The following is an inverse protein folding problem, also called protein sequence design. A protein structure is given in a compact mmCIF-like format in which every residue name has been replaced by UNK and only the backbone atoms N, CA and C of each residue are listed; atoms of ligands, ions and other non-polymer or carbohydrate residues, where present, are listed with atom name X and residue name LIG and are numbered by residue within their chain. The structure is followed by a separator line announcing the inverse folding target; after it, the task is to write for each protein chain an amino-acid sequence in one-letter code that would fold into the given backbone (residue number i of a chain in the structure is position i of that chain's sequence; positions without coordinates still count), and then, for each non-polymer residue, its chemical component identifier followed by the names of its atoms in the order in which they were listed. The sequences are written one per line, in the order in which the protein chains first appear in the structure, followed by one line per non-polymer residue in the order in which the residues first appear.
data_IF_306290807951
#
_entry.id   IF_306290807951
#
_cell.length_a   1.000
_cell.length_b   1.000
_cell.length_c   1.000
_cell.angle_alpha   90.00
_cell.angle_beta   90.00
_cell.angle_gamma   90.00
#
_symmetry.space_group_name_H-M   'P 1'
#
loop_
_entity.id
_entity.type
_entity.pdbx_description
1 polymer ?
#
# COMPACT_ATOMS: atom_id res chain seq x y z
N UNK A 1 -9.33 10.70 8.64
CA UNK A 1 -9.20 9.91 7.78
C UNK A 1 -8.88 10.58 6.17
N UNK A 2 -7.73 9.85 6.17
CA UNK A 2 -7.01 10.47 5.04
C UNK A 2 -7.59 9.93 3.45
N UNK A 3 -8.59 10.21 2.53
CA UNK A 3 -9.06 9.99 2.18
C UNK A 3 -8.04 9.40 0.31
N UNK A 4 -7.78 8.39 0.65
CA UNK A 4 -6.72 7.31 -0.41
C UNK A 4 -7.13 8.09 -1.80
N UNK A 5 -8.25 7.42 -2.05
CA UNK A 5 -9.23 7.87 -3.52
C UNK A 5 -8.67 8.88 -3.95
N UNK A 6 -8.98 10.09 -3.05
CA UNK A 6 -9.09 11.78 -3.06
C UNK A 6 -7.12 11.77 -3.74
N UNK A 7 -5.87 10.92 -3.12
CA UNK A 7 -4.59 11.25 -3.50
C UNK A 7 -4.19 10.45 -4.28
N UNK A 8 -4.80 9.27 -4.62
CA UNK A 8 -4.64 8.25 -5.82
C UNK A 8 -5.29 9.19 -7.05
N UNK A 9 -6.02 10.36 -7.27
CA UNK A 9 -6.71 10.72 -8.06
C UNK A 9 -6.15 12.35 -8.13
N UNK A 10 -4.93 12.69 -7.76
CA UNK A 10 -4.32 13.87 -8.27
C UNK A 10 -3.53 13.58 -9.19
N UNK A 11 -3.41 14.51 -10.08
CA UNK A 11 -2.11 14.52 -11.50
C UNK A 11 -1.30 14.30 -11.24
N UNK A 12 -0.51 13.06 -11.76
CA UNK A 12 0.58 12.76 -12.12
C UNK A 12 1.01 11.67 -10.78
N UNK A 13 -0.21 10.88 -10.60
CA UNK A 13 -0.59 9.80 -9.10
C UNK A 13 -0.75 8.81 -10.61
N UNK A 14 0.13 7.99 -10.26
CA UNK A 14 -0.35 6.06 -10.99
C UNK A 14 -0.86 5.31 -9.77
N UNK A 15 -2.25 4.59 -10.45
CA UNK A 15 -2.65 4.06 -9.28
C UNK A 15 -2.04 2.06 -9.18
N UNK A 16 -1.96 1.95 -7.80
CA UNK A 16 -1.49 0.19 -7.22
C UNK A 16 -2.34 -0.50 -6.73
N UNK A 17 -2.42 -1.53 -6.91
CA UNK A 17 -3.16 -2.49 -6.26
C UNK A 17 -2.70 -3.96 -6.26
N UNK A 18 -2.46 -4.35 -4.91
CA UNK A 18 -2.28 -5.79 -4.84
C UNK A 18 -3.21 -6.84 -4.35
N UNK A 19 -4.04 -7.09 -4.45
CA UNK A 19 -5.21 -7.68 -3.20
C UNK A 19 -6.15 -6.65 -2.73
N UNK A 20 -6.55 -7.10 -1.40
CA UNK A 20 -6.91 -5.92 -0.86
C UNK A 20 -6.58 -4.38 -0.54
N UNK A 21 -5.08 -4.58 -0.75
CA UNK A 21 -4.12 -2.90 -0.86
C UNK A 21 -4.00 -2.41 -1.89
N UNK A 22 -4.70 -0.84 -1.94
CA UNK A 22 -4.85 -0.04 -2.86
C UNK A 22 -3.66 1.34 -2.36
N UNK A 23 -3.31 1.79 -3.62
CA UNK A 23 -2.63 2.74 -3.59
C UNK A 23 -2.16 3.26 -5.01
N UNK A 24 -1.04 4.26 -4.58
CA UNK A 24 -0.70 5.37 -5.34
C UNK A 24 0.59 5.66 -5.61
N UNK A 25 1.71 5.98 -6.50
CA UNK A 25 3.01 6.00 -6.76
C UNK A 25 2.77 7.58 -7.16
N UNK A 26 3.63 8.54 -6.40
CA UNK A 26 3.31 9.77 -6.86
C UNK A 26 4.70 10.43 -6.80
N UNK A 27 5.31 11.05 -8.14
CA UNK A 27 6.68 11.94 -7.93
C UNK A 27 7.46 10.98 -7.21
N UNK A 28 8.42 10.67 -6.20
CA UNK A 28 9.46 10.07 -5.57
C UNK A 28 8.86 8.77 -4.89
N UNK A 29 7.29 8.61 -4.40
CA UNK A 29 7.01 7.80 -3.13
C UNK A 29 5.13 6.69 -3.96
N UNK A 30 5.62 5.77 -3.63
CA UNK A 30 4.63 4.97 -3.63
C UNK A 30 4.05 4.60 -2.34
N UNK A 31 2.61 4.82 -2.23
CA UNK A 31 1.79 4.18 -1.00
C UNK A 31 0.79 3.61 -1.38
N UNK A 32 1.19 2.29 0.09
CA UNK A 32 -0.02 1.82 0.03
C UNK A 32 -0.57 1.44 1.48
N UNK A 33 -2.11 1.18 1.47
CA UNK A 33 -3.21 1.33 1.77
C UNK A 33 -3.62 0.03 2.36
N UNK A 34 -3.83 -0.31 3.56
CA UNK A 34 -4.84 -1.40 3.72
C UNK A 34 -6.08 -1.34 4.68
N UNK A 35 -6.88 -1.47 4.81
CA UNK A 35 -7.67 -1.64 6.18
C UNK A 35 -7.29 -2.76 6.98
N UNK A 36 -7.34 -2.16 8.39
CA UNK A 36 -7.10 -2.90 9.33
C UNK A 36 -8.22 -3.52 10.40
N UNK A 37 -9.17 -4.56 10.13
CA UNK A 37 -9.82 -4.85 11.61
C UNK A 37 -9.01 -5.21 12.58
N UNK A 38 -9.14 -4.90 14.15
CA UNK A 38 -8.42 -5.41 14.96
C UNK A 38 -9.41 -6.26 15.54
N UNK A 39 -8.82 -7.45 16.14
CA UNK A 39 -9.47 -8.68 16.81
C UNK A 39 -10.11 -7.98 17.93
N UNK A 40 -9.81 -6.91 18.95
CA UNK A 40 -10.35 -6.26 19.73
C UNK A 40 -11.65 -5.64 19.56
N UNK A 41 -11.70 -4.83 18.76
CA UNK A 41 -13.20 -3.83 17.98
C UNK A 41 -13.74 -3.80 16.98
N UNK A 42 -14.77 -3.21 16.64
CA UNK A 42 -15.69 -3.09 15.04
C UNK A 42 -14.73 -2.20 14.45
N UNK A 43 -13.79 -1.42 15.03
CA UNK A 43 -12.82 -0.23 14.32
C UNK A 43 -11.98 -0.33 13.44
N UNK A 44 -12.19 -0.75 11.89
CA UNK A 44 -10.72 -0.40 10.82
C UNK A 44 -10.27 0.82 10.80
N UNK A 45 -8.88 0.80 11.25
CA UNK A 45 -8.04 1.54 10.69
C UNK A 45 -7.34 1.35 9.59
N UNK A 46 -7.37 2.61 8.93
CA UNK A 46 -6.12 1.81 8.13
C UNK A 46 -4.59 2.16 8.01
N UNK A 47 -3.51 1.11 7.74
CA UNK A 47 -2.57 1.53 7.84
C UNK A 47 -1.89 1.32 6.57
N UNK A 48 -1.48 2.45 6.22
CA UNK A 48 -0.30 3.08 5.37
C UNK A 48 1.23 2.80 5.79
N UNK A 49 1.59 2.28 4.13
CA UNK A 49 3.00 2.47 4.08
C UNK A 49 3.48 3.19 2.64
N UNK A 50 4.29 3.94 3.17
CA UNK A 50 4.98 4.96 2.15
C UNK A 50 6.81 4.50 1.38
N UNK A 51 7.28 4.30 0.68
CA UNK A 51 8.58 3.58 0.15
C UNK A 51 8.88 4.91 -0.54
N UNK A 52 9.79 5.64 -0.20
CA UNK A 52 10.26 6.47 -1.70
C UNK A 52 11.87 6.42 -1.71
N UNK A 53 11.48 6.74 -3.06
CA UNK A 53 13.19 6.37 -4.05
C UNK A 53 13.26 7.27 -5.17
N UNK A 54 14.14 7.23 -5.78
CA UNK A 54 14.35 7.96 -6.90
C UNK A 54 12.78 8.58 -7.77
N UNK A 55 13.22 9.55 -8.09
CA UNK A 55 11.40 9.79 -9.03
C UNK A 55 11.65 9.22 -10.21
N UNK A 56 10.94 8.82 -10.37
CA UNK A 56 10.35 7.59 -11.34
C UNK A 56 8.87 8.05 -12.34
N UNK A 57 9.27 7.24 -13.31
CA UNK A 57 8.22 6.99 -14.01
C UNK A 57 7.48 5.66 -14.19
N UNK A 58 8.81 4.80 -14.66
CA UNK A 58 9.18 3.86 -15.46
C UNK A 58 8.62 2.94 -14.57
N UNK A 59 7.72 1.99 -15.07
CA UNK A 59 6.63 1.17 -14.57
C UNK A 59 7.44 0.09 -13.80
N UNK A 60 7.90 -0.27 -13.93
CA UNK A 60 9.01 -1.78 -13.16
C UNK A 60 9.55 -1.21 -12.27
N UNK A 61 10.43 0.31 -11.68
CA UNK A 61 10.55 0.45 -10.80
C UNK A 61 9.40 1.00 -10.04
N UNK A 62 8.33 1.36 -10.36
CA UNK A 62 7.05 1.92 -9.81
C UNK A 62 6.64 0.40 -8.63
N UNK A 63 6.64 -0.61 -9.38
CA UNK A 63 6.19 -2.14 -9.25
C UNK A 63 7.06 -2.40 -8.31
N UNK A 64 8.32 -2.28 -8.40
CA UNK A 64 9.19 -2.78 -7.20
C UNK A 64 9.52 -1.80 -5.88
N UNK A 65 8.98 -0.52 -6.45
CA UNK A 65 8.78 0.04 -4.75
C UNK A 65 7.29 -0.38 -3.93
N UNK A 66 6.37 -0.43 -4.81
CA UNK A 66 5.22 -1.00 -4.59
C UNK A 66 5.39 -2.48 -3.81
N UNK A 67 6.47 -3.26 -4.22
CA UNK A 67 6.48 -4.78 -3.67
C UNK A 67 7.26 -4.66 -2.68
N UNK A 68 7.91 -3.71 -2.29
CA UNK A 68 8.37 -3.28 -1.06
C UNK A 68 7.57 -3.05 -0.12
N UNK A 69 6.69 -1.71 -0.60
CA UNK A 69 5.65 -1.42 0.49
C UNK A 69 4.85 -2.46 0.94
N UNK A 70 4.44 -3.55 0.12
CA UNK A 70 3.82 -4.72 0.57
C UNK A 70 4.67 -5.92 1.40
N UNK A 71 5.64 -6.05 1.01
CA UNK A 71 6.72 -6.64 2.32
C UNK A 71 6.18 -6.16 3.28
N UNK A 72 6.66 -5.25 3.49
CA UNK A 72 6.45 -4.34 4.77
C UNK A 72 5.18 -4.13 5.34
N UNK A 73 4.08 -3.81 4.74
CA UNK A 73 2.79 -4.18 5.03
C UNK A 73 2.59 -5.55 6.06
N UNK A 74 2.80 -6.45 5.05
CA UNK A 74 2.67 -8.07 5.43
C UNK A 74 4.02 -7.81 6.80
N UNK A 75 4.93 -7.39 6.95
CA UNK A 75 5.65 -7.65 8.42
C UNK A 75 5.26 -7.06 9.43
N UNK A 76 5.01 -5.86 8.98
CA UNK A 76 4.26 -5.21 10.13
C UNK A 76 2.82 -5.38 10.52
N UNK A 77 2.28 -5.94 9.89
CA UNK A 77 0.80 -6.54 10.38
C UNK A 77 0.75 -7.78 10.91
N UNK A 78 1.64 -9.11 10.82
CA UNK A 78 1.70 -9.77 11.06
C UNK A 78 2.38 -10.15 12.76
N UNK A 79 3.15 -9.00 12.57
CA UNK A 79 4.27 -8.87 13.88
C UNK A 79 4.18 -7.92 15.02
N UNK A 80 3.28 -7.00 14.55
CA UNK A 80 2.65 -5.49 15.46
C UNK A 80 1.36 -5.23 15.96
N UNK A 81 0.61 -5.07 14.72
CA UNK A 81 -0.34 -5.22 14.58
C UNK A 81 -1.58 -6.13 14.63
N UNK A 82 -1.85 -7.71 14.51
CA UNK A 82 -1.94 -8.47 14.16
C UNK A 82 -3.29 -8.57 13.41
N UNK A 83 -2.93 -7.87 12.37
CA UNK A 83 -4.06 -7.26 11.78
C UNK A 83 -4.05 -8.08 10.09
N UNK A 84 -5.23 -9.26 10.11
CA UNK A 84 -5.09 -11.01 9.72
C UNK A 84 -5.29 -9.97 7.90
N UNK A 85 -6.16 -9.56 7.71
CA UNK A 85 -6.18 -8.40 6.46
C UNK A 85 -4.90 -8.43 5.98
N UNK A 86 -4.05 -7.87 6.88
CA UNK A 86 -2.94 -7.46 5.76
C UNK A 86 -1.69 -8.50 5.66
N UNK A 87 -2.02 -8.95 6.83
CA UNK A 87 -1.04 -10.53 6.97
C UNK A 87 -1.56 -11.49 5.64
N UNK A 88 -2.38 -11.73 5.33
CA UNK A 88 -2.64 -12.59 4.37
C UNK A 88 -2.65 -11.67 2.80
N UNK A 89 -1.94 -10.65 2.55
CA UNK A 89 -1.57 -10.37 1.40
C UNK A 89 -0.94 -11.21 0.57
N UNK A 90 -1.64 -11.23 -1.18
CA UNK A 90 -1.19 -12.46 -1.73
C UNK A 90 0.70 -12.16 -2.07
N UNK A 91 0.55 -13.24 -2.20
CA UNK A 91 2.47 -13.33 -2.68
C UNK A 91 2.41 -12.66 -4.04
N UNK A 92 2.85 -12.15 -4.74
CA UNK A 92 2.53 -11.46 -6.27
C UNK A 92 2.91 -10.01 -6.28
N UNK A 93 3.31 -9.95 -7.49
CA UNK A 93 3.56 -8.14 -8.19
C UNK A 93 2.32 -7.18 -8.08
N UNK A 94 2.56 -5.71 -7.32
CA UNK A 94 1.53 -5.32 -7.54
C UNK A 94 1.05 -5.34 -9.22
N UNK A 95 0.24 -4.48 -9.15
CA UNK A 95 -0.81 -3.92 -10.39
C UNK A 95 -0.25 -2.68 -10.88
N UNK A 96 -0.06 -1.88 -11.53
CA UNK A 96 0.40 -0.62 -11.40
C UNK A 96 -0.17 -0.12 -12.84
N UNK A 97 -0.77 1.11 -12.86
CA UNK A 97 -1.86 1.72 -13.86
C UNK A 97 -2.63 1.75 -13.79
#
# INVERSE_FOLDING_TARGET
MEDVARDASKSGSTSIVLGSTRGFHRGATASLFVNCTYHTGDETQLLSVDVTYEKTTERSDIKEMASLASDTIRLMAGKIWLCEEAADLPNGQPQVG
#
